data_IF_766702882029
#
_entry.id   IF_766702882029
#
_cell.length_a   1.000
_cell.length_b   1.000
_cell.length_c   1.000
_cell.angle_alpha   90.00
_cell.angle_beta   90.00
_cell.angle_gamma   90.00
#
_symmetry.space_group_name_H-M   'P 1'
#
loop_
_entity.id
_entity.type
_entity.pdbx_description
1 polymer ?
#
# COMPACT_ATOMS: atom_id res chain seq x y z
N UNK A 1 4.49 4.08 -2.04
CA UNK A 1 3.79 3.16 -2.96
C UNK A 1 4.54 3.11 -4.03
N UNK A 2 4.49 1.91 -4.52
CA UNK A 2 5.25 1.86 -6.22
C UNK A 2 3.92 1.43 -7.32
N UNK A 3 4.83 1.42 -8.24
CA UNK A 3 3.59 0.76 -9.28
C UNK A 3 4.35 -0.45 -10.40
N UNK A 4 3.58 -1.40 -10.33
CA UNK A 4 4.55 -2.57 -11.10
C UNK A 4 4.37 -2.11 -12.38
N UNK A 5 5.80 -1.93 -13.03
CA UNK A 5 6.19 -1.72 -14.30
C UNK A 5 5.86 -3.04 -15.41
N UNK A 6 6.70 -3.76 -14.54
CA UNK A 6 7.04 -5.02 -15.40
C UNK A 6 8.09 -6.19 -14.71
N UNK A 7 8.61 -6.91 -15.37
CA UNK A 7 9.39 -8.12 -15.14
C UNK A 7 10.67 -7.79 -15.87
N UNK A 8 11.80 -7.81 -15.67
CA UNK A 8 12.81 -8.99 -16.49
C UNK A 8 13.82 -9.67 -15.49
N UNK A 9 15.11 -10.29 -15.74
CA UNK A 9 16.04 -10.60 -15.05
C UNK A 9 17.25 -9.90 -15.07
N UNK A 10 17.70 -9.90 -13.94
CA UNK A 10 19.38 -9.82 -13.76
C UNK A 10 20.19 -11.38 -13.61
N UNK A 11 21.39 -11.32 -14.09
CA UNK A 11 22.97 -11.64 -13.94
C UNK A 11 23.32 -11.25 -13.28
N UNK A 12 23.64 -11.73 -11.69
CA UNK A 12 24.54 -11.53 -10.77
C UNK A 12 25.32 -12.85 -9.90
N UNK A 13 26.48 -12.43 -9.59
CA UNK A 13 27.42 -13.28 -8.93
C UNK A 13 26.63 -13.52 -7.21
N UNK A 14 26.42 -15.18 -7.54
CA UNK A 14 26.05 -15.48 -5.93
C UNK A 14 27.07 -15.69 -4.99
N UNK A 15 27.31 -14.85 -3.84
CA UNK A 15 27.67 -15.34 -2.64
C UNK A 15 27.17 -15.68 -1.50
N UNK A 16 27.11 -16.97 -1.26
CA UNK A 16 26.68 -17.96 -1.18
C UNK A 16 27.30 -19.29 -0.39
N UNK A 17 28.70 -19.31 0.33
CA UNK A 17 29.29 -20.12 1.06
C UNK A 17 28.64 -21.63 0.98
N UNK A 18 29.37 -22.64 0.86
CA UNK A 18 28.67 -23.60 0.71
C UNK A 18 27.53 -24.76 -0.19
N UNK A 19 27.75 -23.16 -0.81
CA UNK A 19 26.46 -23.25 -2.35
C UNK A 19 27.41 -24.04 -3.45
N UNK A 20 26.45 -25.10 -4.50
CA UNK A 20 27.73 -25.26 -5.77
C UNK A 20 27.66 -23.56 -6.73
N UNK A 21 26.49 -22.85 -6.32
CA UNK A 21 26.09 -21.17 -7.21
C UNK A 21 27.14 -21.04 -6.77
N UNK A 22 27.72 -20.78 -5.42
CA UNK A 22 28.91 -19.76 -5.20
C UNK A 22 29.80 -19.40 -5.90
N UNK A 23 30.00 -17.91 -6.30
CA UNK A 23 31.39 -17.52 -7.07
C UNK A 23 30.79 -17.85 -8.49
N UNK A 24 29.25 -18.24 -8.79
CA UNK A 24 29.10 -17.91 -10.15
C UNK A 24 27.81 -17.29 -10.27
N UNK A 25 27.80 -16.76 -11.81
CA UNK A 25 26.84 -16.19 -12.13
C UNK A 25 25.10 -16.84 -12.23
N UNK A 26 24.37 -16.27 -11.58
CA UNK A 26 22.84 -16.77 -11.71
C UNK A 26 22.09 -15.59 -11.88
N UNK A 27 21.25 -16.00 -13.41
CA UNK A 27 19.93 -15.15 -13.44
C UNK A 27 19.10 -15.54 -12.46
N UNK A 28 18.20 -14.52 -12.11
CA UNK A 28 17.14 -14.36 -11.22
C UNK A 28 16.08 -13.40 -11.81
N UNK A 29 14.99 -13.80 -11.61
CA UNK A 29 14.06 -13.05 -12.02
C UNK A 29 13.49 -11.34 -11.19
N UNK A 30 13.01 -10.46 -11.50
CA UNK A 30 13.21 -9.58 -10.63
C UNK A 30 12.19 -8.81 -11.28
N UNK A 31 11.12 -8.49 -10.38
CA UNK A 31 9.62 -6.94 -11.21
C UNK A 31 10.40 -5.70 -10.92
N UNK A 32 10.16 -5.34 -11.80
CA UNK A 32 10.64 -3.27 -11.47
C UNK A 32 9.10 -2.87 -11.13
N UNK A 33 9.86 -1.88 -10.15
CA UNK A 33 8.98 -0.91 -9.41
C UNK A 33 9.01 0.33 -9.62
N UNK A 34 7.86 0.84 -9.77
CA UNK A 34 8.05 2.50 -10.63
C UNK A 34 7.70 3.26 -9.65
N UNK A 35 8.46 3.89 -8.53
CA UNK A 35 8.18 4.44 -7.60
C UNK A 35 8.15 6.20 -7.43
N UNK A 36 7.18 6.90 -8.14
CA UNK A 36 7.15 8.37 -8.21
C UNK A 36 7.71 8.77 -6.81
N UNK A 37 8.54 9.71 -6.56
CA UNK A 37 8.01 10.77 -5.08
C UNK A 37 6.78 11.49 -4.62
N UNK A 38 6.77 10.66 -2.89
CA UNK A 38 5.77 10.93 -2.62
C UNK A 38 5.57 12.32 -2.36
N UNK A 39 4.60 13.03 -1.74
CA UNK A 39 4.03 14.31 -1.01
C UNK A 39 3.66 13.93 0.12
N UNK A 40 4.14 14.34 1.19
CA UNK A 40 3.16 14.14 2.90
C UNK A 40 2.36 15.65 2.70
N UNK A 41 1.12 15.50 2.42
CA UNK A 41 0.45 16.23 2.62
C UNK A 41 -0.13 16.24 4.14
N UNK A 42 -0.09 15.73 4.89
CA UNK A 42 -0.65 15.71 6.22
C UNK A 42 -0.09 14.72 7.24
N UNK A 43 -0.96 15.03 8.19
CA UNK A 43 -0.29 13.93 9.59
C UNK A 43 -1.97 13.55 10.61
N UNK A 44 -1.60 12.28 10.70
CA UNK A 44 -3.06 11.86 11.69
C UNK A 44 -2.27 11.51 12.99
N UNK A 45 -2.20 11.88 14.37
CA UNK A 45 -2.45 11.39 15.96
C UNK A 45 -3.28 10.16 16.24
N UNK A 46 -3.11 8.81 16.50
CA UNK A 46 -3.54 7.83 16.70
C UNK A 46 -3.43 8.00 18.72
N UNK A 47 -4.14 8.14 19.22
CA UNK A 47 -4.38 7.76 20.94
C UNK A 47 -4.88 6.62 21.41
N UNK A 48 -3.81 5.80 22.21
CA UNK A 48 -4.41 4.36 22.78
C UNK A 48 -5.84 4.51 23.68
N UNK A 49 -6.60 3.36 23.49
CA UNK A 49 -7.60 3.10 23.95
C UNK A 49 -7.94 2.09 24.06
N UNK A 50 -9.02 1.66 25.53
CA UNK A 50 -9.10 0.30 25.30
C UNK A 50 -9.63 -0.48 24.21
N UNK A 51 -9.94 -0.22 23.50
CA UNK A 51 -10.25 -1.20 22.27
C UNK A 51 -9.57 -1.04 21.15
N UNK A 52 -7.59 -0.60 21.90
CA UNK A 52 -7.04 -0.17 20.50
C UNK A 52 -6.86 1.24 20.11
N UNK A 53 -5.99 1.37 18.97
CA UNK A 53 -5.92 2.89 18.40
C UNK A 53 -6.68 3.39 17.98
N UNK A 54 -6.67 4.80 18.58
CA UNK A 54 -8.16 5.44 17.79
C UNK A 54 -7.39 6.48 17.07
N UNK A 55 -8.22 7.19 16.11
CA UNK A 55 -7.91 8.51 15.33
C UNK A 55 -8.21 9.16 16.46
N UNK A 56 -7.09 10.36 16.62
CA UNK A 56 -6.99 11.75 17.52
C UNK A 56 -7.72 12.89 16.98
N UNK A 57 -6.62 13.09 16.08
CA UNK A 57 -6.52 14.62 15.13
C UNK A 57 -5.58 14.49 13.78
N UNK A 58 -6.44 14.88 12.95
CA UNK A 58 -5.57 14.93 11.53
C UNK A 58 -5.16 16.94 11.57
N UNK A 59 -4.40 16.69 11.11
CA UNK A 59 -3.62 18.31 10.82
C UNK A 59 -2.87 18.15 8.80
N UNK A 60 -3.71 18.93 8.29
CA UNK A 60 -3.32 18.67 6.98
C UNK A 60 -2.36 20.70 6.58
N UNK A 61 -1.76 20.10 5.64
CA UNK A 61 -0.98 20.97 4.78
C UNK A 61 -2.27 21.80 4.40
N UNK A 62 -0.95 23.06 4.17
CA UNK A 62 -1.21 24.51 3.53
C UNK A 62 -1.88 24.22 2.29
N UNK A 63 -0.87 24.51 1.20
CA UNK A 63 -1.06 23.61 0.13
C UNK A 63 -1.34 22.19 -0.72
N UNK A 64 -2.41 22.16 -1.21
CA UNK A 64 -2.47 20.79 -1.17
C UNK A 64 -2.95 20.25 -2.81
N UNK A 65 -2.30 19.33 -3.95
CA UNK A 65 -2.02 19.48 -4.76
C UNK A 65 -3.59 19.29 -5.88
N UNK A 66 -3.79 18.89 -6.81
CA UNK A 66 -5.24 19.15 -7.52
C UNK A 66 -5.46 17.54 -7.30
N UNK A 67 -3.97 16.50 -7.99
CA UNK A 67 -4.15 15.16 -7.83
C UNK A 67 -4.51 14.66 -6.72
N UNK A 68 -3.99 15.43 -5.70
CA UNK A 68 -4.76 14.84 -4.10
C UNK A 68 -6.35 15.18 -4.21
N UNK A 69 -6.73 16.22 -4.27
CA UNK A 69 -7.98 16.59 -3.82
C UNK A 69 -9.09 15.71 -4.74
N UNK A 70 -8.82 15.46 -6.36
CA UNK A 70 -9.18 14.47 -7.08
C UNK A 70 -9.74 13.38 -6.46
N UNK A 71 -8.82 12.87 -5.20
CA UNK A 71 -9.36 11.66 -4.33
C UNK A 71 -10.23 11.36 -3.58
N UNK A 72 -11.03 13.05 -3.57
CA UNK A 72 -12.33 13.05 -2.31
C UNK A 72 -13.51 12.93 -3.22
N UNK A 73 -13.24 13.19 -5.00
CA UNK A 73 -14.47 13.62 -5.78
C UNK A 73 -14.57 11.95 -7.08
N UNK A 74 -15.29 11.34 -6.85
CA UNK A 74 -15.90 10.41 -8.18
C UNK A 74 -15.76 10.75 -9.57
N UNK A 75 -16.98 12.25 -9.92
CA UNK A 75 -16.47 12.83 -10.90
C UNK A 75 -16.35 14.01 -10.52
N UNK A 76 -14.78 14.43 -10.73
CA UNK A 76 -13.59 15.68 -10.55
C UNK A 76 -14.74 16.63 -11.66
N UNK A 77 -14.64 16.33 -12.36
CA UNK A 77 -15.13 17.66 -13.74
C UNK A 77 -16.48 18.02 -13.93
N UNK A 78 -17.05 17.47 -13.19
CA UNK A 78 -18.86 17.92 -12.60
C UNK A 78 -18.80 18.27 -11.08
N UNK A 79 -17.72 18.32 -10.52
CA UNK A 79 -17.70 18.66 -9.22
C UNK A 79 -17.16 20.37 -8.68
N UNK A 80 -17.86 21.17 -8.06
CA UNK A 80 -17.60 22.47 -7.70
C UNK A 80 -15.81 22.61 -6.66
N UNK A 81 -14.99 21.01 -6.92
CA UNK A 81 -13.74 21.42 -6.55
C UNK A 81 -13.46 21.86 -5.21
N UNK A 82 -14.42 22.43 -4.21
CA UNK A 82 -14.31 22.73 -3.06
C UNK A 82 -13.78 22.32 -1.97
N UNK A 83 -12.99 20.83 -1.95
CA UNK A 83 -12.07 19.86 -0.61
C UNK A 83 -11.12 20.63 -0.12
N UNK A 84 -10.61 20.75 0.65
CA UNK A 84 -9.76 21.53 1.33
C UNK A 84 -9.79 22.70 1.91
N UNK A 85 -10.12 23.52 1.16
CA UNK A 85 -10.91 25.53 0.95
C UNK A 85 -11.34 25.51 2.19
N UNK A 86 -12.02 25.25 3.30
CA UNK A 86 -11.66 25.72 4.60
C UNK A 86 -10.55 25.36 5.27
N UNK A 87 -9.58 23.93 4.97
CA UNK A 87 -8.81 23.68 5.79
C UNK A 87 -7.56 24.16 5.44
N UNK A 88 -7.09 24.82 3.91
CA UNK A 88 -6.17 25.81 3.95
C UNK A 88 -6.43 26.68 3.92
N UNK A 89 -7.53 27.57 4.30
CA UNK A 89 -7.92 29.13 4.68
C UNK A 89 -7.23 29.35 6.32
N UNK A 90 -7.86 27.94 7.15
CA UNK A 90 -6.93 28.06 8.18
C UNK A 90 -5.45 28.56 8.51
N UNK A 91 -4.60 28.38 7.48
CA UNK A 91 -3.39 28.75 7.42
C UNK A 91 -3.32 30.28 7.19
N UNK A 92 -4.00 31.05 6.88
CA UNK A 92 -3.99 32.34 6.09
C UNK A 92 -4.40 32.97 7.64
N UNK A 93 -5.53 32.51 8.47
CA UNK A 93 -6.08 33.52 9.49
C UNK A 93 -5.56 33.20 10.49
N UNK A 94 -5.39 33.78 11.73
CA UNK A 94 -4.53 33.91 12.77
C UNK A 94 -5.09 33.08 13.80
N UNK A 95 -6.25 32.89 14.20
CA UNK A 95 -7.67 32.03 14.74
C UNK A 95 -7.11 30.73 14.33
N UNK A 96 -7.04 30.27 13.26
CA UNK A 96 -6.67 29.03 12.50
C UNK A 96 -5.28 28.42 12.83
N UNK A 97 -4.38 29.53 12.83
CA UNK A 97 -3.16 28.56 13.04
C UNK A 97 -3.06 28.78 14.81
N UNK A 98 -3.58 29.43 15.73
CA UNK A 98 -3.74 28.85 16.83
C UNK A 98 -4.65 27.63 17.13
N UNK A 99 -5.38 27.34 16.19
CA UNK A 99 -6.13 25.79 16.27
C UNK A 99 -5.41 24.91 15.78
N UNK A 100 -4.61 25.30 14.73
CA UNK A 100 -3.37 23.98 14.21
C UNK A 100 -2.04 23.67 15.13
N UNK A 101 -2.22 24.91 15.94
CA UNK A 101 -0.91 24.89 17.23
C UNK A 101 -1.21 23.73 18.44
N UNK A 102 -2.71 24.18 18.74
CA UNK A 102 -3.39 23.43 19.56
C UNK A 102 -3.36 22.01 19.05
N UNK A 103 -3.98 22.27 18.40
CA UNK A 103 -4.17 20.61 18.25
C UNK A 103 -2.08 19.62 17.96
N UNK A 104 -1.60 20.18 17.58
CA UNK A 104 -0.39 19.63 17.26
C UNK A 104 -0.10 19.46 18.54
N UNK A 105 0.01 19.85 19.56
CA UNK A 105 0.27 20.08 20.92
C UNK A 105 -0.09 18.93 21.70
N UNK A 106 -1.87 18.49 21.49
CA UNK A 106 -2.57 17.85 21.89
C UNK A 106 -1.73 16.48 20.99
N UNK A 107 -1.67 16.23 19.96
CA UNK A 107 -0.82 15.53 19.56
C UNK A 107 0.29 14.76 19.86
N UNK A 108 1.01 15.32 20.39
CA UNK A 108 2.16 15.59 21.29
C UNK A 108 1.83 15.31 22.90
N UNK A 109 0.84 15.44 23.09
CA UNK A 109 0.60 15.05 24.60
C UNK A 109 0.00 13.47 24.71
N UNK A 110 -0.64 13.70 23.73
CA UNK A 110 -2.13 12.19 23.86
C UNK A 110 -1.73 11.37 22.94
N UNK A 111 -1.21 11.61 21.88
CA UNK A 111 -0.85 10.65 20.66
C UNK A 111 0.53 9.31 21.18
N UNK A 112 0.55 8.26 20.82
CA UNK A 112 1.97 7.26 21.11
C UNK A 112 2.21 7.09 19.52
N UNK A 113 1.53 6.73 18.58
CA UNK A 113 1.19 7.07 17.24
C UNK A 113 0.60 8.17 16.46
N UNK A 114 1.97 8.40 15.70
CA UNK A 114 1.97 9.41 14.74
C UNK A 114 2.59 8.87 12.98
N UNK A 115 1.38 9.26 12.53
CA UNK A 115 1.15 8.58 10.93
C UNK A 115 1.38 10.12 10.12
N UNK A 116 2.45 9.74 9.10
CA UNK A 116 2.00 10.91 7.90
C UNK A 116 1.70 10.38 6.82
N UNK A 117 0.35 10.97 6.04
CA UNK A 117 -0.34 11.18 5.31
C UNK A 117 0.36 11.40 4.23
N UNK A 118 0.78 10.49 3.38
CA UNK A 118 1.70 10.62 1.77
C UNK A 118 0.79 10.46 0.37
N UNK A 119 0.62 11.01 -0.40
CA UNK A 119 0.22 10.45 -1.87
C UNK A 119 1.18 10.49 -2.85
N UNK A 120 1.13 9.57 -3.88
CA UNK A 120 1.61 9.89 -5.13
C UNK A 120 1.60 10.43 -5.97
N UNK A 121 2.25 11.28 -6.93
CA UNK A 121 2.13 11.93 -7.80
C UNK A 121 2.15 11.32 -9.34
N UNK A 122 0.44 10.88 -9.69
CA UNK A 122 0.55 10.31 -10.68
C UNK A 122 0.53 11.26 -12.42
N UNK A 123 0.56 12.24 -11.92
CA UNK A 123 1.10 13.07 -12.95
C UNK A 123 2.48 12.86 -13.50
N UNK A 124 3.64 12.32 -12.83
CA UNK A 124 4.99 12.03 -13.37
C UNK A 124 4.87 10.85 -13.91
N UNK A 125 3.52 9.54 -14.01
CA UNK A 125 3.52 8.53 -14.36
C UNK A 125 2.50 8.81 -15.54
N UNK A 126 3.35 8.12 -17.11
CA UNK A 126 2.52 8.50 -18.09
C UNK A 126 1.41 7.26 -17.53
N UNK A 127 0.57 7.08 -16.94
CA UNK A 127 -0.92 6.60 -16.82
C UNK A 127 -1.80 7.61 -17.22
N UNK A 128 -3.42 6.75 -17.86
CA UNK A 128 -4.32 7.09 -17.98
C UNK A 128 -5.22 7.72 -16.62
N UNK A 129 -4.66 7.36 -15.40
CA UNK A 129 -5.03 8.00 -14.13
C UNK A 129 -4.72 9.02 -13.61
N UNK A 130 -5.34 10.45 -13.22
CA UNK A 130 -4.84 11.44 -12.61
C UNK A 130 -5.40 11.53 -11.14
N UNK A 131 -5.67 10.68 -10.69
CA UNK A 131 -6.47 10.40 -9.25
C UNK A 131 -5.31 9.83 -8.46
N UNK A 132 -4.41 10.65 -7.57
CA UNK A 132 -3.17 9.77 -6.84
C UNK A 132 -3.69 9.16 -5.29
N UNK A 133 -2.68 8.28 -5.30
CA UNK A 133 -3.68 7.14 -4.09
C UNK A 133 -2.74 7.47 -2.98
N UNK A 134 -3.71 7.64 -2.52
CA UNK A 134 -3.19 7.94 -0.24
C UNK A 134 -3.24 7.18 0.24
N UNK A 135 -2.31 6.95 1.32
CA UNK A 135 -1.93 6.39 2.16
C UNK A 135 -1.14 7.06 3.56
N UNK A 136 -1.52 6.48 4.62
CA UNK A 136 -0.82 6.72 5.98
C UNK A 136 0.45 5.79 5.89
N UNK A 137 1.15 6.67 6.26
CA UNK A 137 2.89 5.79 6.61
C UNK A 137 3.16 6.27 8.13
N UNK A 138 3.45 5.48 8.93
CA UNK A 138 4.04 5.12 10.51
C UNK A 138 4.93 5.62 10.26
N UNK A 139 5.46 7.02 10.78
CA UNK A 139 6.58 7.83 11.37
C UNK A 139 7.42 6.90 12.69
N UNK A 140 8.43 6.16 12.33
CA UNK A 140 9.49 5.41 13.38
C UNK A 140 10.54 5.95 13.91
N UNK A 141 10.82 5.46 15.10
CA UNK A 141 12.09 6.37 15.75
C UNK A 141 11.31 7.75 16.58
N UNK A 142 12.69 8.09 17.72
CA UNK A 142 12.74 9.37 18.66
C UNK A 142 11.09 8.73 19.16
N UNK A 143 11.19 10.06 19.43
CA UNK A 143 9.86 11.11 20.29
C UNK A 143 8.79 11.38 19.77
N UNK A 144 7.56 11.10 20.58
CA UNK A 144 6.74 11.92 19.77
C UNK A 144 6.31 12.98 19.18
N UNK A 145 7.52 13.91 19.99
CA UNK A 145 7.48 15.69 19.55
C UNK A 145 8.12 15.17 18.47
N UNK A 146 9.46 14.56 18.16
CA UNK A 146 10.46 14.75 17.26
C UNK A 146 9.53 14.19 15.91
N UNK A 147 8.87 13.38 16.15
CA UNK A 147 7.96 12.54 15.22
C UNK A 147 6.97 13.61 14.55
N UNK A 148 6.41 14.61 15.45
CA UNK A 148 5.35 15.77 14.62
C UNK A 148 6.08 16.44 14.51
N UNK A 149 7.30 16.90 14.55
CA UNK A 149 8.00 17.92 14.43
C UNK A 149 8.58 17.83 13.06
N UNK A 150 9.40 16.68 12.62
CA UNK A 150 10.02 16.06 11.41
C UNK A 150 8.64 15.93 10.30
N UNK A 151 7.54 15.31 10.97
CA UNK A 151 6.35 15.41 10.13
C UNK A 151 5.97 16.97 9.49
N UNK A 152 5.77 17.66 10.48
CA UNK A 152 5.49 19.05 9.97
C UNK A 152 6.98 20.05 8.88
N UNK A 153 8.11 19.51 9.25
CA UNK A 153 9.08 20.04 8.24
C UNK A 153 9.23 19.58 6.91
N UNK A 154 8.69 18.44 6.77
CA UNK A 154 8.35 17.54 5.07
C UNK A 154 7.04 18.06 5.09
N UNK A 155 6.03 18.46 5.53
CA UNK A 155 4.84 18.81 4.48
C UNK A 155 5.24 19.57 3.05
N UNK A 156 4.07 19.34 2.45
CA UNK A 156 4.19 19.71 0.94
C UNK A 156 5.72 19.22 0.16
N UNK A 157 6.77 18.76 1.20
CA UNK A 157 8.07 18.62 0.27
C UNK A 157 7.82 17.01 -0.12
N UNK A 158 8.60 16.57 -1.04
CA UNK A 158 8.80 15.01 -1.65
C UNK A 158 9.36 14.26 -0.98
N UNK A 159 9.34 13.32 -0.69
CA UNK A 159 9.92 12.27 -0.10
C UNK A 159 10.26 10.77 -1.75
N UNK A 160 11.72 10.67 -1.85
CA UNK A 160 11.81 9.94 -2.65
C UNK A 160 12.47 8.75 -2.03
N UNK A 161 12.24 7.09 -2.96
CA UNK A 161 12.15 5.78 -2.39
C UNK A 161 13.57 5.50 -1.98
N UNK A 162 14.45 6.23 -1.97
CA UNK A 162 15.35 5.88 -1.90
C UNK A 162 16.11 6.61 -0.41
N UNK A 163 15.50 7.54 0.41
CA UNK A 163 15.21 8.14 1.46
C UNK A 163 14.38 6.96 2.37
N UNK A 164 13.86 6.18 1.99
CA UNK A 164 12.84 5.53 2.81
C UNK A 164 13.99 3.93 3.25
N UNK A 165 14.38 3.23 1.79
CA UNK A 165 14.61 2.28 1.73
C UNK A 165 16.00 2.22 1.26
N UNK A 166 16.98 1.01 1.85
CA UNK A 166 18.27 0.53 1.41
C UNK A 166 18.14 0.16 0.47
N UNK A 167 19.46 -0.53 -0.61
CA UNK A 167 19.49 -1.42 -1.46
C UNK A 167 20.05 -2.36 -0.74
N UNK A 168 20.05 -3.84 -1.21
CA UNK A 168 19.98 -4.92 -0.22
C UNK A 168 18.96 -5.61 1.24
N UNK A 169 18.62 -4.32 1.63
CA UNK A 169 17.28 -4.27 2.34
C UNK A 169 16.33 -5.43 2.27
N UNK A 170 16.14 -5.96 3.04
CA UNK A 170 14.28 -6.94 2.63
C UNK A 170 13.55 -6.41 3.39
N UNK A 171 12.23 -6.57 2.15
CA UNK A 171 10.99 -5.71 2.21
C UNK A 171 9.74 -6.51 2.22
N UNK A 172 8.65 -6.12 3.09
CA UNK A 172 7.39 -6.80 2.57
C UNK A 172 6.78 -5.78 1.21
N UNK A 173 6.33 -7.10 0.12
CA UNK A 173 5.60 -6.36 -0.94
C UNK A 173 3.98 -6.38 -0.48
N UNK A 174 2.97 -5.46 -0.34
CA UNK A 174 1.91 -5.60 0.24
C UNK A 174 0.96 -5.00 -1.31
N UNK A 175 0.08 -5.64 -1.69
CA UNK A 175 -1.08 -5.70 -2.93
C UNK A 175 -2.34 -6.40 -3.08
N UNK A 176 -2.73 -6.29 -4.24
CA UNK A 176 -3.85 -6.73 -4.90
C UNK A 176 -3.37 -7.89 -5.67
N UNK A 177 -3.43 -9.11 -5.42
CA UNK A 177 -3.23 -9.76 -6.52
C UNK A 177 -4.26 -9.91 -8.16
N UNK A 178 -3.58 -10.31 -9.23
CA UNK A 178 -4.58 -10.18 -10.26
C UNK A 178 -5.98 -10.54 -10.52
N UNK A 179 -6.97 -10.47 -10.54
CA UNK A 179 -8.27 -10.53 -10.89
C UNK A 179 -8.38 -11.42 -11.87
N UNK A 180 -9.03 -12.67 -11.65
CA UNK A 180 -9.39 -13.90 -12.49
C UNK A 180 -10.71 -14.34 -12.65
N UNK A 181 -11.46 -13.17 -12.06
CA UNK A 181 -12.69 -13.16 -12.31
C UNK A 181 -13.62 -14.54 -11.25
N UNK A 182 -14.69 -15.27 -11.76
CA UNK A 182 -15.24 -16.63 -11.26
C UNK A 182 -14.69 -17.49 -11.58
N UNK A 183 -14.09 -18.61 -10.96
CA UNK A 183 -13.10 -19.50 -11.40
C UNK A 183 -13.95 -20.91 -10.75
N UNK A 184 -14.02 -22.06 -11.65
CA UNK A 184 -14.36 -23.39 -10.89
C UNK A 184 -13.10 -23.73 -10.05
N UNK A 185 -13.38 -25.23 -8.92
CA UNK A 185 -12.80 -25.45 -7.78
C UNK A 185 -11.43 -26.22 -8.31
N UNK A 186 -11.27 -26.56 -9.24
CA UNK A 186 -10.09 -27.27 -9.63
C UNK A 186 -9.00 -26.04 -10.02
N UNK A 187 -9.22 -25.15 -10.68
CA UNK A 187 -8.56 -23.75 -10.84
C UNK A 187 -8.21 -22.84 -9.46
N UNK A 188 -9.65 -22.68 -8.75
CA UNK A 188 -9.38 -22.23 -7.44
C UNK A 188 -8.60 -22.70 -6.25
N UNK A 189 -8.95 -23.74 -6.21
CA UNK A 189 -8.26 -24.67 -4.95
C UNK A 189 -7.33 -25.83 -5.50
N UNK A 190 -6.97 -25.55 -6.44
CA UNK A 190 -5.85 -26.75 -7.50
C UNK A 190 -6.41 -27.91 -6.63
N UNK A 191 -7.99 -28.53 -6.90
CA UNK A 191 -8.18 -29.76 -6.38
C UNK A 191 -8.24 -30.75 -7.97
N UNK A 192 -7.98 -32.18 -7.58
CA UNK A 192 -7.68 -33.20 -8.69
C UNK A 192 -9.16 -33.10 -9.14
N UNK A 193 -8.66 -33.09 -10.42
CA UNK A 193 -9.79 -33.67 -11.66
C UNK A 193 -10.23 -35.00 -11.54
N UNK A 194 -11.83 -35.37 -11.52
CA UNK A 194 -11.96 -36.49 -11.70
C UNK A 194 -11.85 -37.10 -12.71
N UNK A 195 -11.87 -38.51 -12.78
CA UNK A 195 -11.74 -39.46 -14.00
C UNK A 195 -12.55 -39.17 -15.31
N UNK A 196 -11.81 -39.30 -16.37
CA UNK A 196 -12.50 -39.14 -17.63
C UNK A 196 -14.16 -39.40 -18.14
N UNK A 197 -14.45 -40.86 -17.49
CA UNK A 197 -15.81 -41.35 -17.54
C UNK A 197 -16.80 -40.86 -16.73
N UNK A 198 -15.83 -39.86 -15.60
CA UNK A 198 -17.44 -39.11 -14.43
C UNK A 198 -18.63 -38.34 -15.44
N UNK A 199 -19.89 -38.90 -15.02
CA UNK A 199 -20.94 -38.70 -15.26
C UNK A 199 -20.86 -37.03 -14.79
N UNK A 200 -21.67 -36.11 -15.37
CA UNK A 200 -21.78 -34.24 -15.02
C UNK A 200 -20.73 -33.83 -14.74
N UNK A 201 -19.26 -33.55 -15.79
CA UNK A 201 -18.46 -33.46 -15.42
C UNK A 201 -17.07 -33.48 -14.49
N UNK A 202 -16.05 -33.05 -14.94
CA UNK A 202 -14.97 -33.78 -14.43
C UNK A 202 -14.12 -32.50 -13.44
N UNK A 203 -14.39 -31.29 -13.59
CA UNK A 203 -13.80 -30.05 -12.68
C UNK A 203 -14.52 -29.89 -11.50
N UNK A 204 -14.90 -30.68 -10.80
CA UNK A 204 -15.35 -30.42 -10.09
C UNK A 204 -15.17 -31.75 -8.38
N UNK A 205 -15.30 -30.83 -6.85
CA UNK A 205 -15.51 -31.81 -6.25
C UNK A 205 -16.54 -32.93 -5.80
N UNK A 206 -16.09 -34.11 -5.90
CA UNK A 206 -17.27 -35.58 -5.60
C UNK A 206 -17.88 -35.16 -4.41
N UNK A 207 -17.80 -35.39 -3.33
CA UNK A 207 -18.11 -35.10 -2.12
C UNK A 207 -18.02 -34.33 -1.21
N UNK A 208 -19.19 -32.84 -0.92
CA UNK A 208 -18.92 -32.03 -0.20
C UNK A 208 -19.23 -32.04 1.04
N UNK A 209 -19.03 -33.18 1.66
CA UNK A 209 -19.37 -33.76 3.21
C UNK A 209 -20.23 -35.06 2.79
N UNK A 210 -19.82 -35.51 4.52
CA UNK A 210 -20.63 -36.34 5.27
C UNK A 210 -22.61 -36.11 5.01
N UNK A 211 -23.36 -36.96 5.47
CA UNK A 211 -24.72 -36.79 6.28
C UNK A 211 -24.80 -36.01 7.08
N UNK A 212 -24.05 -36.33 8.38
CA UNK A 212 -24.28 -35.34 9.85
C UNK A 212 -22.88 -34.90 9.52
N UNK A 213 -22.32 -33.66 9.73
CA UNK A 213 -23.13 -32.09 9.99
C UNK A 213 -24.00 -32.06 8.49
N UNK A 214 -25.96 -32.25 8.96
CA UNK A 214 -26.24 -31.67 7.49
C UNK A 214 -26.01 -30.15 7.42
N UNK A 215 -24.61 -29.52 6.94
CA UNK A 215 -23.92 -28.08 6.19
C UNK A 215 -23.04 -28.82 5.57
N UNK A 216 -22.46 -27.93 4.72
CA UNK A 216 -21.72 -27.57 3.80
C UNK A 216 -20.53 -26.95 4.65
N UNK A 217 -19.29 -27.72 5.24
CA UNK A 217 -18.30 -26.70 5.83
C UNK A 217 -17.97 -25.48 4.81
N UNK A 218 -17.60 -24.92 5.70
CA UNK A 218 -16.75 -23.51 4.81
C UNK A 218 -15.58 -24.04 4.73
N UNK A 219 -14.42 -24.88 4.88
CA UNK A 219 -13.59 -25.30 4.39
C UNK A 219 -13.47 -26.53 3.35
N UNK A 220 -14.16 -26.51 2.99
CA UNK A 220 -14.62 -27.30 1.75
C UNK A 220 -14.53 -26.48 0.49
N UNK A 221 -13.58 -26.82 -0.84
CA UNK A 221 -13.26 -26.31 -1.79
C UNK A 221 -14.90 -26.05 -2.65
N UNK A 222 -14.71 -24.63 -3.05
CA UNK A 222 -15.82 -24.15 -3.73
C UNK A 222 -15.43 -23.77 -4.71
N UNK A 223 -16.58 -23.14 -6.22
CA UNK A 223 -15.96 -22.12 -7.07
C UNK A 223 -16.30 -21.31 -6.37
N UNK A 224 -16.12 -19.84 -7.42
CA UNK A 224 -15.98 -18.63 -6.64
C UNK A 224 -15.31 -17.89 -7.13
N UNK A 225 -15.05 -16.85 -6.86
CA UNK A 225 -13.64 -15.33 -7.33
C UNK A 225 -12.24 -16.33 -7.00
N UNK A 226 -11.35 -15.67 -8.04
CA UNK A 226 -10.35 -15.96 -7.76
C UNK A 226 -8.92 -14.70 -8.04
N UNK A 227 -8.71 -14.16 -7.67
CA UNK A 227 -7.17 -13.21 -7.52
C UNK A 227 -8.25 -12.14 -6.96
N UNK A 228 -7.83 -10.75 -7.12
CA UNK A 228 -8.20 -9.43 -6.61
C UNK A 228 -8.07 -9.57 -4.90
N UNK A 229 -6.89 -10.59 -4.75
CA UNK A 229 -6.74 -10.70 -2.92
C UNK A 229 -5.85 -9.85 -2.62
N UNK A 230 -6.18 -9.40 -1.36
CA UNK A 230 -5.00 -8.29 -0.69
C UNK A 230 -3.88 -9.96 -0.46
N UNK A 231 -2.62 -9.90 -0.47
CA UNK A 231 -2.02 -10.14 0.05
C UNK A 231 -0.47 -9.84 0.04
N UNK A 232 0.32 -10.49 1.11
CA UNK A 232 1.59 -10.06 1.70
C UNK A 232 2.81 -10.27 0.82
N UNK A 233 3.66 -10.43 0.41
CA UNK A 233 4.82 -11.19 -0.19
C UNK A 233 5.81 -10.85 0.68
N UNK A 234 6.46 -11.66 1.98
CA UNK A 234 7.30 -11.01 2.64
C UNK A 234 8.84 -11.55 1.97
N UNK A 235 9.55 -10.51 2.62
CA UNK A 235 10.81 -10.70 2.46
C UNK A 235 11.57 -10.83 1.17
N UNK A 236 11.35 -9.79 0.30
CA UNK A 236 11.86 -9.73 -1.11
C UNK A 236 12.96 -8.67 -1.00
N UNK A 237 14.15 -8.34 -1.63
CA UNK A 237 15.53 -8.27 -1.73
C UNK A 237 15.43 -7.17 -2.24
N UNK A 238 15.94 -5.80 -2.38
CA UNK A 238 15.58 -4.91 -2.89
C UNK A 238 17.45 -4.83 -3.59
N UNK A 239 17.46 -6.04 -5.11
CA UNK A 239 18.57 -5.79 -5.90
C UNK A 239 19.32 -4.05 -6.12
N UNK A 240 18.44 -3.62 -6.50
CA UNK A 240 18.62 -1.61 -6.98
C UNK A 240 17.97 -1.00 -6.66
N UNK A 241 18.32 0.36 -6.26
CA UNK A 241 17.22 1.41 -6.21
C UNK A 241 18.14 2.53 -7.37
N UNK A 242 17.08 2.33 -8.59
CA UNK A 242 17.47 3.42 -10.12
C UNK A 242 16.46 4.79 -9.67
N UNK A 243 17.47 5.83 -9.92
CA UNK A 243 17.46 7.12 -9.95
C UNK A 243 17.06 7.05 -11.20
N UNK A 244 15.55 7.20 -11.55
CA UNK A 244 15.24 7.82 -12.95
C UNK A 244 14.73 9.18 -12.83
N UNK A 245 15.03 9.59 -14.14
CA UNK A 245 14.62 11.33 -14.65
C UNK A 245 13.11 11.17 -14.85
N UNK A 246 12.00 11.97 -13.98
CA UNK A 246 10.65 11.71 -14.83
C UNK A 246 10.35 12.51 -15.34
#
# INVERSE_FOLDING_TARGET
MGYKAGMTHIVREVDRPGSKVHKREVVEPVTIMECPPMVIVGMVGYAPTAKGLRTFKTVWAEHLTEEFKRRFYKDWCKSKKRAFLKSSKKWLCEAGLAQIKRDLKKIKKYCTVVRAIAHTQMRLMKHRQKKSHIMEIQVNGGTVSQKVDWIRQHFEKQISVSNVFSQDEMIDVIGVTKGKGFKGVTSRWHTKKLPRKTHKGLRKVACIGAWHPARVARSVARAGQKGYFHRTELNKKIYKIGMGKF
#
